data_IF_029510865793
#
_entry.id   IF_029510865793
#
_cell.length_a   1.000
_cell.length_b   1.000
_cell.length_c   1.000
_cell.angle_alpha   90.00
_cell.angle_beta   90.00
_cell.angle_gamma   90.00
#
_symmetry.space_group_name_H-M   'P 1'
#
loop_
_entity.id
_entity.type
_entity.pdbx_description
1 polymer ?
#
# COMPACT_ATOMS: atom_id res chain seq x y z
N UNK A 1 7.58 7.81 -5.27
CA UNK A 1 6.51 8.06 -4.52
C UNK A 1 6.45 7.50 -2.74
N UNK A 2 7.42 6.28 -2.70
CA UNK A 2 7.62 5.76 -1.30
C UNK A 2 8.39 7.07 -0.44
N UNK A 3 9.61 7.50 -1.05
CA UNK A 3 9.95 8.73 -0.08
C UNK A 3 9.09 10.00 0.14
N UNK A 4 8.36 10.29 -0.62
CA UNK A 4 7.05 11.39 -0.54
C UNK A 4 6.69 10.85 0.34
N UNK A 5 5.89 9.57 0.17
CA UNK A 5 4.96 9.44 1.30
C UNK A 5 5.40 8.89 2.64
N UNK A 6 6.28 8.33 2.94
CA UNK A 6 7.15 8.64 4.06
C UNK A 6 7.21 10.11 4.54
N UNK A 7 7.93 11.08 3.66
CA UNK A 7 7.45 12.33 4.22
C UNK A 7 6.67 12.91 4.65
N UNK A 8 5.75 12.70 3.57
CA UNK A 8 4.13 13.37 3.94
C UNK A 8 3.81 13.10 5.20
N UNK A 9 3.88 11.51 5.54
CA UNK A 9 3.42 11.25 6.80
C UNK A 9 3.82 11.91 8.23
N UNK A 10 5.47 11.58 8.13
CA UNK A 10 6.12 11.88 9.04
C UNK A 10 6.01 13.58 9.30
N UNK A 11 5.85 14.19 8.49
CA UNK A 11 5.64 15.53 8.27
C UNK A 11 4.03 15.93 8.57
N UNK A 12 2.56 15.26 8.82
CA UNK A 12 1.73 15.56 9.81
C UNK A 12 1.78 14.98 11.23
N UNK A 13 2.73 14.13 11.36
CA UNK A 13 2.72 13.33 12.21
C UNK A 13 3.25 15.04 13.10
N UNK A 14 4.87 15.40 12.57
CA UNK A 14 5.19 16.54 13.84
C UNK A 14 4.23 17.68 13.63
N UNK A 15 3.35 18.28 12.54
CA UNK A 15 2.30 19.61 12.53
C UNK A 15 1.21 19.06 13.45
N UNK A 16 1.03 17.60 14.11
CA UNK A 16 -0.57 17.44 14.63
C UNK A 16 0.04 17.22 16.27
N UNK A 17 1.70 16.71 16.21
CA UNK A 17 1.97 15.89 17.58
C UNK A 17 1.65 14.98 17.86
N UNK A 18 1.61 13.93 16.99
CA UNK A 18 0.90 12.58 17.56
C UNK A 18 1.83 12.16 18.13
N UNK A 19 1.12 11.25 19.39
CA UNK A 19 1.70 10.50 20.29
C UNK A 19 2.66 9.41 19.38
N UNK A 20 3.47 8.90 19.89
CA UNK A 20 4.14 7.55 19.16
C UNK A 20 3.68 6.27 19.78
N UNK A 21 3.01 5.56 19.62
CA UNK A 21 2.73 3.85 20.17
C UNK A 21 3.78 3.64 20.94
N UNK A 22 3.47 2.96 22.13
CA UNK A 22 4.43 2.43 22.93
C UNK A 22 5.47 1.32 21.88
N UNK A 23 7.07 1.57 22.21
CA UNK A 23 7.81 0.76 21.76
C UNK A 23 6.75 -0.68 21.27
N UNK A 24 6.94 -1.26 20.24
CA UNK A 24 6.81 -2.59 20.30
C UNK A 24 8.12 -3.25 20.11
N UNK A 25 7.90 -4.10 21.36
CA UNK A 25 8.92 -5.03 21.68
C UNK A 25 8.21 -6.57 20.78
N UNK A 26 8.78 -7.36 20.41
CA UNK A 26 8.42 -8.98 19.61
C UNK A 26 7.78 -9.46 21.29
N UNK A 27 8.26 -9.20 22.13
CA UNK A 27 8.10 -10.09 23.57
C UNK A 27 7.34 -9.23 24.62
N UNK A 28 7.11 -7.88 24.22
CA UNK A 28 6.26 -7.50 25.19
C UNK A 28 4.58 -8.32 25.37
N UNK A 29 4.63 -8.16 26.60
CA UNK A 29 2.91 -8.43 27.36
C UNK A 29 2.28 -7.69 28.19
N UNK A 30 1.00 -7.36 27.17
CA UNK A 30 0.67 -7.65 26.49
C UNK A 30 1.06 -7.38 25.07
N UNK A 31 0.84 -8.10 23.96
CA UNK A 31 0.94 -8.04 22.44
C UNK A 31 0.53 -6.28 22.28
N UNK A 32 1.79 -5.43 21.32
CA UNK A 32 1.52 -4.12 21.02
C UNK A 32 -0.04 -4.55 20.63
N UNK A 33 -0.86 -3.35 20.77
CA UNK A 33 -2.27 -2.50 20.46
C UNK A 33 -2.08 -2.16 19.43
N UNK A 34 -1.57 -2.03 18.26
CA UNK A 34 -1.38 -1.42 17.11
C UNK A 34 -1.92 -1.70 16.21
N UNK A 35 -2.72 -0.94 15.42
CA UNK A 35 -3.73 -2.16 13.95
C UNK A 35 -3.05 -2.69 13.12
N UNK A 36 -2.88 -3.75 13.02
CA UNK A 36 -2.64 -4.49 11.28
C UNK A 36 -2.84 -4.04 10.76
N UNK A 37 -1.48 -4.16 9.85
CA UNK A 37 -1.36 -3.70 8.22
C UNK A 37 -1.99 -4.44 7.28
N UNK A 38 -2.72 -3.71 6.06
CA UNK A 38 -3.38 -4.47 5.14
C UNK A 38 -2.62 -5.77 4.67
N UNK A 39 -3.56 -6.24 4.53
CA UNK A 39 -3.26 -8.14 4.06
C UNK A 39 -3.25 -8.12 2.51
N UNK A 40 -3.63 -7.25 2.29
CA UNK A 40 -3.58 -7.36 0.44
C UNK A 40 -3.53 -6.24 -0.36
N UNK A 41 -2.95 -6.42 -1.21
CA UNK A 41 -2.58 -4.96 -2.41
C UNK A 41 -4.10 -4.41 -1.97
N UNK A 42 -4.97 -5.14 -2.37
CA UNK A 42 -6.97 -4.48 -2.71
C UNK A 42 -7.02 -3.62 -1.38
N UNK A 43 -6.88 -4.13 -0.15
CA UNK A 43 -6.88 -3.65 0.96
C UNK A 43 -6.25 -2.35 1.43
N UNK A 44 -4.92 -2.34 0.72
CA UNK A 44 -4.08 -1.00 0.60
C UNK A 44 -4.15 -0.13 -0.34
N UNK A 45 -5.10 -0.64 -0.92
CA UNK A 45 -5.79 0.77 -2.41
C UNK A 45 -6.61 1.19 -1.87
N UNK A 46 -7.02 0.65 -0.89
CA UNK A 46 -8.64 1.12 -0.36
C UNK A 46 -8.02 2.29 0.83
N UNK A 47 -7.32 1.84 1.76
CA UNK A 47 -6.34 2.32 2.88
C UNK A 47 -5.97 3.55 2.55
N UNK A 48 -5.29 3.72 1.03
CA UNK A 48 -4.57 4.74 0.52
C UNK A 48 -5.48 6.00 -0.19
N UNK A 49 -6.43 5.77 -0.74
CA UNK A 49 -7.21 6.35 -0.97
C UNK A 49 -8.43 6.82 0.03
N UNK A 50 -8.60 6.35 0.97
CA UNK A 50 -9.20 6.87 2.22
C UNK A 50 -8.07 7.83 3.16
N UNK A 51 -6.63 7.65 2.75
CA UNK A 51 -5.80 8.85 3.71
C UNK A 51 -5.87 10.16 3.21
N UNK A 52 -6.53 11.17 3.66
CA UNK A 52 -6.15 12.26 3.04
C UNK A 52 -5.18 13.58 3.21
N UNK A 53 -4.34 12.47 4.22
CA UNK A 53 -2.89 13.32 4.23
C UNK A 53 -1.96 12.92 3.09
N UNK A 54 -1.79 11.93 2.89
CA UNK A 54 -1.07 11.50 1.81
C UNK A 54 -2.25 11.56 0.38
N UNK A 55 -3.74 11.75 0.05
CA UNK A 55 -3.79 12.24 -0.59
C UNK A 55 -3.66 13.71 -1.43
N UNK A 56 -3.98 14.73 -0.17
CA UNK A 56 -3.39 15.90 -0.03
C UNK A 56 -2.24 16.21 -0.51
N UNK A 57 -0.78 15.59 -0.05
CA UNK A 57 0.20 15.89 -0.18
C UNK A 57 0.62 15.25 -1.65
N UNK A 58 0.45 14.04 -2.16
CA UNK A 58 0.70 13.43 -3.16
C UNK A 58 0.10 14.00 -4.56
N UNK A 59 -1.63 14.36 -4.48
CA UNK A 59 -2.18 15.01 -4.87
C UNK A 59 -3.16 13.83 -5.35
N UNK A 60 -4.54 14.31 -5.50
CA UNK A 60 -5.52 13.15 -6.10
C UNK A 60 -5.32 12.68 -7.30
N UNK A 61 -5.40 13.53 -8.41
CA UNK A 61 -4.67 12.82 -9.68
C UNK A 61 -3.88 11.81 -9.65
N UNK A 62 -2.95 11.88 -9.06
CA UNK A 62 -1.39 11.07 -8.68
C UNK A 62 -2.16 9.68 -8.61
N UNK A 63 -2.87 9.65 -6.58
CA UNK A 63 -3.47 8.63 -6.31
C UNK A 63 -4.61 8.15 -7.05
N UNK A 64 -5.01 9.10 -7.88
CA UNK A 64 -6.51 7.83 -8.04
C UNK A 64 -5.83 6.92 -9.69
N UNK A 65 -4.50 7.83 -10.18
CA UNK A 65 -4.07 7.03 -11.41
C UNK A 65 -3.41 5.92 -10.66
N UNK A 66 -2.42 5.99 -9.44
CA UNK A 66 -1.63 5.21 -9.37
C UNK A 66 -2.82 3.51 -8.94
N UNK A 67 -3.73 4.30 -8.50
CA UNK A 67 -4.61 3.12 -7.40
C UNK A 67 -4.92 2.02 -8.65
N UNK A 68 -5.56 3.02 -10.12
CA UNK A 68 -6.16 2.39 -11.61
C UNK A 68 -5.15 1.80 -11.94
N UNK A 69 -3.87 1.85 -11.85
CA UNK A 69 -2.78 1.18 -12.26
C UNK A 69 -3.05 -0.38 -11.67
N UNK A 70 -2.64 -0.04 -10.39
CA UNK A 70 -2.92 -1.39 -9.98
C UNK A 70 -3.76 -2.56 -9.17
N UNK A 71 -5.08 -1.57 -9.51
CA UNK A 71 -6.40 -2.68 -9.74
C UNK A 71 -5.95 -3.24 -10.90
N UNK A 72 -5.60 -2.57 -11.92
CA UNK A 72 -5.78 -3.24 -13.77
C UNK A 72 -4.30 -4.58 -13.54
N UNK A 73 -3.16 -3.89 -13.03
CA UNK A 73 -2.27 -4.85 -12.06
C UNK A 73 -2.72 -6.40 -11.88
N UNK A 74 -3.53 -6.25 -10.61
CA UNK A 74 -4.17 -7.47 -10.23
C UNK A 74 -4.84 -7.94 -11.21
N UNK A 75 -6.30 -7.47 -11.81
CA UNK A 75 -7.14 -8.00 -12.45
C UNK A 75 -5.94 -8.83 -13.79
N UNK A 76 -4.83 -8.57 -14.22
CA UNK A 76 -4.25 -8.66 -15.47
C UNK A 76 -3.45 -10.30 -14.40
N UNK A 77 -3.21 -10.30 -13.38
CA UNK A 77 -2.56 -11.60 -12.37
C UNK A 77 -3.30 -12.63 -12.46
N UNK A 78 -4.65 -12.38 -12.33
CA UNK A 78 -5.58 -13.16 -11.71
C UNK A 78 -5.93 -13.74 -13.17
N UNK A 79 -6.20 -13.10 -14.19
CA UNK A 79 -6.68 -13.70 -15.63
C UNK A 79 -5.16 -14.95 -15.85
N UNK A 80 -4.02 -14.18 -15.45
CA UNK A 80 -3.19 -15.63 -16.02
C UNK A 80 -3.03 -16.55 -15.21
N UNK A 81 -2.97 -16.63 -13.98
CA UNK A 81 -3.17 -17.15 -12.61
C UNK A 81 -4.38 -18.57 -13.29
N UNK A 82 -5.16 -17.83 -13.34
CA UNK A 82 -6.57 -18.82 -13.77
C UNK A 82 -6.60 -19.19 -15.66
N UNK A 83 -6.10 -18.85 -16.62
CA UNK A 83 -5.87 -19.32 -17.88
C UNK A 83 -4.38 -19.96 -18.25
N UNK A 84 -3.56 -20.02 -17.17
CA UNK A 84 -1.76 -20.07 -17.38
C UNK A 84 -1.66 -21.42 -16.22
N UNK A 85 -1.84 -21.47 -15.41
CA UNK A 85 -1.71 -22.02 -14.07
C UNK A 85 -0.92 -21.59 -13.11
N UNK A 86 -0.10 -20.44 -13.43
CA UNK A 86 0.66 -19.82 -13.38
C UNK A 86 1.01 -19.72 -11.77
N UNK A 87 2.08 -19.85 -10.88
CA UNK A 87 1.98 -19.41 -9.69
C UNK A 87 1.57 -17.62 -9.36
N UNK A 88 1.58 -17.44 -8.35
CA UNK A 88 1.45 -16.02 -7.63
C UNK A 88 2.80 -14.85 -8.70
N UNK A 89 3.93 -15.48 -8.07
CA UNK A 89 5.01 -15.14 -8.45
C UNK A 89 5.16 -15.27 -9.88
N UNK A 90 4.78 -15.75 -10.51
CA UNK A 90 5.49 -15.77 -12.25
C UNK A 90 4.24 -14.89 -12.97
N UNK A 91 2.87 -15.21 -12.39
CA UNK A 91 2.18 -13.93 -12.95
C UNK A 91 2.42 -12.01 -12.53
N UNK A 92 2.79 -12.05 -11.06
CA UNK A 92 3.58 -11.07 -11.28
C UNK A 92 5.04 -10.58 -12.34
N UNK A 93 5.54 -11.70 -12.76
CA UNK A 93 6.86 -11.78 -13.63
C UNK A 93 6.00 -11.30 -15.07
N UNK A 94 5.29 -12.02 -15.19
CA UNK A 94 4.41 -11.97 -16.74
C UNK A 94 4.28 -10.84 -16.48
N UNK A 95 3.50 -9.92 -15.91
CA UNK A 95 2.88 -8.47 -16.26
C UNK A 95 3.31 -7.34 -15.74
N UNK A 96 4.56 -8.07 -15.14
CA UNK A 96 5.59 -6.43 -15.02
C UNK A 96 6.44 -6.17 -16.72
N UNK A 97 6.40 -7.48 -17.10
CA UNK A 97 7.52 -7.63 -18.23
C UNK A 97 6.50 -7.18 -19.45
N UNK A 98 5.62 -7.15 -19.31
CA UNK A 98 4.87 -6.71 -20.73
C UNK A 98 4.56 -5.34 -21.02
N UNK A 99 4.88 -4.39 -19.77
CA UNK A 99 5.24 -3.21 -19.68
C UNK A 99 6.75 -1.98 -19.71
N UNK A 100 7.73 -2.85 -20.49
CA UNK A 100 9.15 -2.96 -20.05
C UNK A 100 9.40 -2.82 -21.51
#
# INVERSE_FOLDING_TARGET
LVTAGMVAAGLDGLKRKLDLPSSRSPTATPPSQAPELPQSLEAALVALEADQVLCGALGEPLIRWFCTLKRAELARVRLLQEEQGLTQGESWRATFLEFI
#
